data_IF_190777947300
#
_entry.id   IF_190777947300
#
_cell.length_a   1.000
_cell.length_b   1.000
_cell.length_c   1.000
_cell.angle_alpha   90.00
_cell.angle_beta   90.00
_cell.angle_gamma   90.00
#
_symmetry.space_group_name_H-M   'P 1'
#
loop_
_entity.id
_entity.type
_entity.pdbx_description
1 polymer ?
#
# COMPACT_ATOMS: atom_id res chain seq x y z
N UNK A 1 6.38 6.94 1.28
CA UNK A 1 5.83 5.47 0.62
C UNK A 1 5.03 5.13 2.15
N UNK A 2 4.67 4.20 2.19
CA UNK A 2 3.98 3.20 3.26
C UNK A 2 3.93 1.52 3.55
N UNK A 3 4.41 0.80 4.35
CA UNK A 3 4.20 -0.38 4.56
C UNK A 3 2.72 -1.01 5.73
N UNK A 4 2.61 -2.15 4.79
CA UNK A 4 0.90 -2.42 5.44
C UNK A 4 1.48 -3.94 6.20
N UNK A 5 1.47 -4.11 7.23
CA UNK A 5 1.48 -6.11 7.84
C UNK A 5 0.01 -6.80 7.63
N UNK A 6 0.59 -7.65 7.24
CA UNK A 6 -0.63 -8.50 7.20
C UNK A 6 -0.34 -10.03 6.78
N UNK A 7 -0.78 -11.25 7.78
CA UNK A 7 -0.80 -12.52 7.20
C UNK A 7 0.72 -12.63 7.82
N UNK A 8 1.53 -11.84 8.99
CA UNK A 8 3.00 -12.05 9.30
C UNK A 8 3.62 -11.66 8.02
N UNK A 9 3.38 -10.99 7.13
CA UNK A 9 4.42 -10.57 5.68
C UNK A 9 4.44 -8.54 6.10
N UNK A 10 5.27 -8.19 5.38
CA UNK A 10 5.19 -6.54 4.91
C UNK A 10 5.14 -6.10 3.95
N UNK A 11 4.46 -5.63 3.33
CA UNK A 11 4.41 -5.56 2.34
C UNK A 11 4.44 -3.68 2.04
N UNK A 12 5.48 -3.52 1.52
CA UNK A 12 5.79 -1.82 0.96
C UNK A 12 5.41 -0.95 -0.54
N UNK A 13 4.77 0.17 -0.53
CA UNK A 13 4.15 0.67 -1.85
C UNK A 13 4.30 2.36 -1.37
N UNK A 14 4.82 2.73 -2.73
CA UNK A 14 5.12 3.93 -3.06
C UNK A 14 3.69 4.62 -2.81
N UNK A 15 3.60 5.88 -1.91
CA UNK A 15 1.99 6.72 -1.51
C UNK A 15 1.78 7.43 -3.19
N UNK A 16 1.38 6.57 -4.36
CA UNK A 16 0.50 7.37 -4.94
C UNK A 16 -0.24 6.19 -6.20
N UNK A 17 -1.15 6.75 -5.97
CA UNK A 17 -2.29 5.77 -6.73
C UNK A 17 -1.87 5.90 -8.16
N UNK A 18 -2.28 4.59 -8.67
CA UNK A 18 -1.81 4.92 -10.32
C UNK A 18 -2.93 5.28 -11.24
N UNK A 19 -4.61 5.56 -10.65
CA UNK A 19 -5.11 6.55 -11.30
C UNK A 19 -4.83 7.90 -11.41
N UNK A 20 -4.43 8.23 -10.87
CA UNK A 20 -3.48 9.66 -10.88
C UNK A 20 -2.60 9.82 -10.08
N UNK A 21 -1.79 10.70 -11.33
CA UNK A 21 0.02 10.32 -10.93
C UNK A 21 0.13 11.09 -9.70
N UNK A 22 0.70 10.73 -8.41
CA UNK A 22 1.44 11.26 -7.47
C UNK A 22 0.26 11.27 -6.56
N UNK A 23 -0.94 10.95 -6.65
CA UNK A 23 -2.10 11.03 -5.79
C UNK A 23 -1.60 10.54 -4.32
N UNK A 24 -1.91 10.81 -3.09
CA UNK A 24 -1.66 10.34 -1.82
C UNK A 24 -3.04 9.28 -1.64
N UNK A 25 -2.52 8.23 -1.29
CA UNK A 25 -3.31 7.20 -1.07
C UNK A 25 -4.22 7.53 0.81
N UNK A 26 -3.51 8.02 1.58
CA UNK A 26 -4.10 7.81 3.14
C UNK A 26 -4.94 9.35 3.32
N UNK A 27 -6.11 9.09 3.85
CA UNK A 27 -6.88 10.57 4.26
C UNK A 27 -5.66 11.42 5.38
N UNK A 28 -5.54 10.39 6.11
CA UNK A 28 -4.69 10.78 7.49
C UNK A 28 -3.38 9.89 7.51
N UNK A 29 -2.54 10.43 8.62
CA UNK A 29 -1.48 9.16 8.73
C UNK A 29 -1.74 8.42 9.07
N UNK A 30 -1.22 7.22 8.75
CA UNK A 30 -1.38 5.56 8.64
C UNK A 30 -2.83 4.91 8.22
N UNK A 31 -3.89 6.22 8.09
CA UNK A 31 -5.30 5.50 7.40
C UNK A 31 -4.57 5.09 6.16
N UNK A 32 -4.17 3.93 5.70
CA UNK A 32 -4.49 3.49 4.56
C UNK A 32 -4.85 1.81 4.25
N UNK A 33 -6.24 1.47 5.36
CA UNK A 33 -7.15 0.55 4.98
C UNK A 33 -8.19 0.96 5.38
N UNK A 34 -9.21 0.05 4.09
CA UNK A 34 -9.92 -0.30 4.69
C UNK A 34 -10.85 -0.27 6.39
N UNK A 35 -12.19 -0.40 6.17
CA UNK A 35 -12.29 -0.54 7.79
C UNK A 35 -12.53 -1.96 8.90
N UNK A 36 -12.59 -2.97 7.64
CA UNK A 36 -11.93 -4.73 8.02
C UNK A 36 -10.49 -4.90 8.01
N UNK A 37 -9.70 -4.02 7.52
CA UNK A 37 -8.10 -4.36 7.57
C UNK A 37 -8.07 -4.66 5.81
N UNK A 38 -8.84 -5.58 5.19
CA UNK A 38 -8.69 -6.01 4.01
C UNK A 38 -7.99 -5.67 2.84
N UNK A 39 -8.31 -4.71 2.80
CA UNK A 39 -7.80 -3.36 1.31
C UNK A 39 -6.94 -2.52 2.09
N UNK A 40 -6.14 -1.96 0.80
CA UNK A 40 -5.29 -0.70 1.25
C UNK A 40 -6.66 0.11 -0.13
N UNK A 41 -6.53 1.34 0.54
CA UNK A 41 -7.79 2.25 0.24
C UNK A 41 -7.17 3.48 -0.05
N UNK A 42 -7.22 4.14 -1.68
CA UNK A 42 -7.04 5.27 -1.80
C UNK A 42 -8.11 6.14 -1.71
N UNK A 43 -7.92 6.74 -0.51
CA UNK A 43 -9.53 7.71 0.12
C UNK A 43 -9.84 9.08 -0.78
N UNK A 44 -9.09 9.25 -2.11
CA UNK A 44 -9.66 9.94 -2.73
C UNK A 44 -11.00 9.53 -3.49
N UNK A 45 -10.66 8.70 -4.49
CA UNK A 45 -11.79 8.11 -5.19
C UNK A 45 -12.65 6.53 -5.05
N UNK A 46 -11.97 6.15 -3.62
CA UNK A 46 -12.07 4.86 -3.20
C UNK A 46 -11.36 3.75 -3.95
N UNK A 47 -10.22 3.76 -4.67
CA UNK A 47 -9.97 2.87 -5.48
C UNK A 47 -9.45 1.93 -4.11
N UNK A 48 -9.49 1.02 -4.60
CA UNK A 48 -9.02 -0.66 -3.47
C UNK A 48 -8.27 -1.81 -3.44
N UNK A 49 -7.05 -1.95 -3.17
CA UNK A 49 -6.40 -2.69 -3.70
C UNK A 49 -5.69 -3.97 -2.72
N UNK A 50 -4.97 -5.01 -3.23
CA UNK A 50 -4.64 -6.19 -2.70
C UNK A 50 -3.77 -5.63 -1.58
N UNK A 51 -3.23 -6.10 -0.31
CA UNK A 51 -1.89 -5.76 0.23
C UNK A 51 -1.10 -6.88 -0.17
N UNK A 52 -1.30 -8.30 -0.70
CA UNK A 52 -0.43 -8.81 -1.25
C UNK A 52 0.56 -7.91 -2.31
N UNK A 53 0.03 -8.03 -3.61
CA UNK A 53 0.77 -8.07 -4.82
C UNK A 53 0.25 -6.47 -5.58
N UNK A 54 -0.69 -5.50 -4.55
CA UNK A 54 -1.20 -3.95 -4.68
C UNK A 54 -1.59 -4.07 -5.84
N UNK A 55 -2.35 -5.29 -6.35
CA UNK A 55 -3.58 -5.44 -7.38
C UNK A 55 -4.76 -4.51 -7.17
N UNK A 56 -5.08 -3.63 -7.68
CA UNK A 56 -6.39 -2.61 -7.30
C UNK A 56 -7.67 -3.45 -8.16
N UNK A 57 -8.53 -3.74 -7.12
CA UNK A 57 -9.54 -5.03 -7.24
C UNK A 57 -11.19 -3.99 -7.26
N UNK A 58 -11.19 -2.84 -6.64
CA UNK A 58 -11.98 -2.36 -7.06
C UNK A 58 -12.07 -0.41 -7.09
N UNK A 59 -12.61 0.01 -7.89
CA UNK A 59 -12.80 1.86 -8.35
C UNK A 59 -12.05 1.88 -9.33
N UNK A 60 -11.65 3.21 -9.74
CA UNK A 60 -11.78 3.79 -11.51
C UNK A 60 -10.24 2.94 -11.85
N UNK A 61 -8.98 2.72 -11.01
CA UNK A 61 -7.91 2.22 -11.96
C UNK A 61 -7.78 0.39 -11.40
N UNK A 62 -8.89 0.25 -11.47
CA UNK A 62 -9.40 -1.70 -11.69
C UNK A 62 -8.56 -2.30 -13.31
N UNK A 63 -7.43 -2.71 -12.82
CA UNK A 63 -6.53 -3.69 -14.14
C UNK A 63 -5.14 -2.93 -13.43
N UNK A 64 -4.79 -1.76 -12.71
CA UNK A 64 -3.46 -1.62 -12.26
C UNK A 64 -3.01 -1.64 -10.73
N UNK A 65 -1.90 -1.39 -11.07
CA UNK A 65 -1.45 -2.03 -9.52
C UNK A 65 -0.57 -1.01 -8.78
N UNK A 66 -0.24 -0.40 -7.26
CA UNK A 66 0.75 0.30 -6.65
C UNK A 66 2.23 -0.16 -7.28
N UNK A 67 2.91 0.86 -7.24
CA UNK A 67 4.23 0.53 -7.25
C UNK A 67 4.55 -0.04 -6.05
N UNK A 68 5.23 -1.84 -5.92
CA UNK A 68 5.82 -1.68 -4.70
C UNK A 68 7.14 -1.32 -4.48
N UNK A 69 7.81 -1.12 -3.37
CA UNK A 69 9.07 -0.63 -2.61
C UNK A 69 9.71 -2.07 -1.93
N UNK A 70 10.32 -2.25 -2.10
CA UNK A 70 11.26 -3.62 -1.94
C UNK A 70 11.84 -3.36 -0.33
N UNK A 71 11.25 -4.06 0.98
CA UNK A 71 12.09 -3.92 2.17
C UNK A 71 12.49 -5.31 2.46
N UNK A 72 13.68 -4.94 3.27
CA UNK A 72 14.52 -5.80 4.28
C UNK A 72 14.36 -5.36 5.57
N UNK A 73 14.45 -6.71 6.43
CA UNK A 73 14.51 -6.63 7.72
C UNK A 73 15.54 -7.12 8.38
N UNK A 74 16.59 -6.35 8.90
CA UNK A 74 17.61 -7.05 9.82
C UNK A 74 17.06 -7.80 10.47
N UNK A 75 17.36 -9.33 11.02
CA UNK A 75 16.74 -10.40 11.75
C UNK A 75 17.45 -9.73 12.96
N UNK A 76 18.62 -9.34 13.31
CA UNK A 76 19.05 -9.04 14.68
C UNK A 76 18.43 -7.85 15.36
N UNK A 77 18.74 -6.59 15.01
CA UNK A 77 18.48 -5.04 15.18
C UNK A 77 16.34 -5.25 14.70
N UNK A 78 15.97 -5.95 14.32
CA UNK A 78 14.07 -5.25 13.85
C UNK A 78 14.50 -4.33 13.00
N UNK A 79 15.53 -3.84 12.55
CA UNK A 79 15.43 -2.43 11.63
C UNK A 79 14.94 -3.02 10.24
N UNK A 80 14.41 -1.96 9.82
CA UNK A 80 13.55 -2.43 8.09
C UNK A 80 14.18 -0.88 7.18
N UNK A 81 14.23 -1.46 6.63
CA UNK A 81 14.82 -0.80 5.18
C UNK A 81 13.99 -0.91 4.36
N UNK A 82 14.00 0.17 3.58
CA UNK A 82 13.36 0.66 2.53
C UNK A 82 13.64 0.89 0.88
N UNK A 83 14.08 0.29 0.12
CA UNK A 83 14.72 0.74 -1.32
C UNK A 83 14.11 1.93 -1.73
N UNK A 84 13.97 3.24 -2.12
CA UNK A 84 13.14 3.63 -2.74
C UNK A 84 13.24 4.47 -3.69
#
# INVERSE_FOLDING_TARGET
>A
MFVVARGGALYGYRNACPHMAGAPMAWRKHAYLNGDGSRIVCFAHGAQFRPEDGRCVLGPCLGQSLQPVALEIDKMTGELFAWI
#
